data_IF_774928038375
#
_entry.id   IF_774928038375
#
_cell.length_a   1.000
_cell.length_b   1.000
_cell.length_c   1.000
_cell.angle_alpha   90.00
_cell.angle_beta   90.00
_cell.angle_gamma   90.00
#
_symmetry.space_group_name_H-M   'P 1'
#
loop_
_entity.id
_entity.type
_entity.pdbx_description
1 polymer ?
#
# COMPACT_ATOMS: atom_id res chain seq x y z
N UNK A 1 6.03 15.07 -9.34
CA UNK A 1 6.05 13.47 -9.79
C UNK A 1 5.89 12.76 -8.24
N UNK A 2 5.54 11.54 -8.25
CA UNK A 2 6.02 10.33 -7.43
C UNK A 2 6.25 9.00 -7.89
N UNK A 3 7.61 8.63 -7.56
CA UNK A 3 7.44 7.18 -7.97
C UNK A 3 6.65 5.87 -6.56
N UNK A 4 6.06 4.74 -7.57
CA UNK A 4 6.03 3.55 -6.85
C UNK A 4 6.48 2.18 -7.10
N UNK A 5 7.55 1.88 -6.44
CA UNK A 5 8.09 0.63 -7.17
C UNK A 5 7.32 -0.57 -5.93
N UNK A 6 6.04 -1.55 -6.70
CA UNK A 6 5.32 -2.29 -6.58
C UNK A 6 5.56 -3.50 -6.38
N UNK A 7 6.37 -4.41 -5.22
CA UNK A 7 6.28 -5.78 -5.27
C UNK A 7 5.77 -6.49 -4.70
N UNK A 8 5.07 -7.12 -5.09
CA UNK A 8 4.22 -8.32 -4.08
C UNK A 8 4.86 -9.64 -4.41
N UNK A 9 4.59 -10.55 -3.50
CA UNK A 9 4.90 -12.01 -3.23
C UNK A 9 3.77 -12.90 -2.31
N UNK A 10 3.35 -14.22 -2.82
CA UNK A 10 2.54 -14.98 -1.97
C UNK A 10 0.99 -14.54 -2.41
N UNK A 11 0.50 -13.81 -3.57
CA UNK A 11 -0.79 -13.57 -3.87
C UNK A 11 -1.10 -14.70 -4.68
N UNK A 12 -2.72 -14.92 -5.10
CA UNK A 12 -2.80 -16.04 -6.17
C UNK A 12 -2.68 -15.03 -7.64
N UNK A 13 -2.43 -16.27 -8.34
CA UNK A 13 -2.32 -15.88 -9.99
C UNK A 13 -3.19 -14.77 -10.68
N UNK A 14 -3.24 -13.61 -11.02
CA UNK A 14 -3.72 -12.80 -12.19
C UNK A 14 -3.28 -10.97 -11.75
N UNK A 15 -4.52 -10.61 -12.47
CA UNK A 15 -4.02 -8.96 -12.40
C UNK A 15 -5.08 -8.33 -10.80
N UNK A 16 -4.07 -7.75 -10.14
CA UNK A 16 -4.47 -6.91 -8.71
C UNK A 16 -4.28 -5.39 -9.34
N UNK A 17 -4.84 -4.21 -8.81
CA UNK A 17 -4.88 -2.80 -9.11
C UNK A 17 -4.37 -2.63 -7.55
N UNK A 18 -3.74 -1.10 -7.22
CA UNK A 18 -3.45 -0.96 -6.43
C UNK A 18 -4.10 0.62 -6.61
N UNK A 19 -4.82 0.47 -5.47
CA UNK A 19 -5.55 2.07 -5.28
C UNK A 19 -5.02 2.55 -3.37
N UNK A 20 -5.05 3.79 -3.45
CA UNK A 20 -5.21 4.47 -2.00
C UNK A 20 -6.11 5.12 -1.81
N UNK A 21 -6.71 4.84 -0.66
CA UNK A 21 -7.78 4.92 0.38
C UNK A 21 -7.98 6.22 1.09
N UNK A 22 -9.22 6.58 1.46
CA UNK A 22 -9.26 7.56 2.02
C UNK A 22 -8.77 8.08 3.43
N UNK A 23 -8.75 6.70 3.80
CA UNK A 23 -8.72 6.29 5.93
C UNK A 23 -7.76 5.48 5.75
N UNK A 24 -6.79 5.62 6.78
CA UNK A 24 -5.62 4.98 6.94
C UNK A 24 -6.25 3.43 8.23
N UNK A 25 -7.28 3.40 8.25
CA UNK A 25 -8.39 2.54 9.23
C UNK A 25 -7.88 1.10 8.68
N UNK A 26 -7.49 0.14 9.12
CA UNK A 26 -6.81 -0.93 8.86
C UNK A 26 -7.67 -2.34 9.86
N UNK A 27 -8.56 -1.70 11.17
CA UNK A 27 -8.98 -2.50 11.99
C UNK A 27 -9.84 -3.56 11.97
N UNK A 28 -10.60 -3.31 10.30
CA UNK A 28 -11.45 -4.44 9.51
C UNK A 28 -10.72 -4.61 8.18
N UNK A 29 -9.01 -4.36 8.25
CA UNK A 29 -8.76 -4.74 6.86
C UNK A 29 -9.22 -3.98 6.12
N UNK A 30 -8.92 -4.23 4.70
CA UNK A 30 -9.02 -3.40 3.66
C UNK A 30 -10.61 -2.79 3.50
N UNK A 31 -11.70 -3.29 4.20
CA UNK A 31 -13.29 -2.70 4.58
C UNK A 31 -13.27 -1.52 5.13
N UNK A 32 -12.32 -1.32 6.08
CA UNK A 32 -12.97 0.11 6.94
C UNK A 32 -12.01 0.92 6.58
N UNK A 33 -11.04 0.67 5.22
CA UNK A 33 -10.06 1.77 4.61
C UNK A 33 -10.79 3.27 3.88
N UNK A 34 -12.46 2.40 3.79
CA UNK A 34 -13.06 3.81 3.18
C UNK A 34 -13.39 4.02 1.54
N UNK A 35 -13.22 5.24 1.10
CA UNK A 35 -13.24 4.92 -0.56
C UNK A 35 -11.83 4.86 -0.98
N UNK A 36 -12.02 4.91 -2.61
CA UNK A 36 -11.19 5.85 -3.57
C UNK A 36 -11.12 6.83 -2.99
N UNK A 37 -9.57 7.20 -2.54
CA UNK A 37 -9.28 8.54 -2.67
C UNK A 37 -9.44 9.84 -4.15
N UNK A 38 -10.32 10.77 -3.63
CA UNK A 38 -11.21 11.53 -4.56
C UNK A 38 -11.85 11.14 -5.54
N UNK A 39 -12.46 9.87 -5.41
CA UNK A 39 -13.22 9.08 -6.40
C UNK A 39 -14.84 9.82 -5.45
N UNK A 40 -14.73 9.89 -4.50
CA UNK A 40 -15.97 10.37 -3.90
C UNK A 40 -16.34 11.69 -4.19
N UNK A 41 -14.84 12.52 -3.58
CA UNK A 41 -14.93 14.29 -4.28
C UNK A 41 -15.74 14.30 -5.35
N UNK A 42 -15.39 13.81 -6.33
CA UNK A 42 -15.91 13.84 -7.94
C UNK A 42 -17.45 13.53 -7.75
N UNK A 43 -17.67 12.48 -7.20
CA UNK A 43 -18.93 11.98 -7.21
C UNK A 43 -19.66 12.99 -6.46
N UNK A 44 -19.56 13.76 -5.26
CA UNK A 44 -20.13 14.56 -4.54
C UNK A 44 -20.41 15.86 -4.67
N UNK A 45 -19.14 16.50 -5.61
CA UNK A 45 -19.17 17.75 -6.08
C UNK A 45 -19.87 18.08 -7.70
N UNK A 46 -20.68 17.12 -8.42
CA UNK A 46 -20.89 16.85 -9.55
C UNK A 46 -20.34 17.53 -10.96
N UNK A 47 -18.82 17.36 -10.68
CA UNK A 47 -17.95 17.45 -11.56
C UNK A 47 -18.54 17.03 -13.29
N UNK A 48 -18.72 17.95 -14.12
CA UNK A 48 -18.93 17.67 -15.27
C UNK A 48 -18.01 17.67 -16.03
N UNK A 49 -16.85 17.01 -16.27
CA UNK A 49 -16.00 17.02 -16.82
C UNK A 49 -15.41 15.33 -17.07
N UNK A 50 -14.99 15.32 -18.41
CA UNK A 50 -14.87 13.57 -18.66
C UNK A 50 -13.35 13.31 -17.90
N UNK A 51 -13.87 12.54 -16.82
CA UNK A 51 -13.17 10.80 -16.76
C UNK A 51 -11.64 11.34 -16.78
N UNK A 52 -11.37 11.83 -15.59
CA UNK A 52 -9.95 11.66 -14.99
C UNK A 52 -9.92 10.59 -14.17
N UNK A 53 -9.16 9.66 -13.87
CA UNK A 53 -9.05 8.60 -13.39
C UNK A 53 -8.65 9.26 -12.06
N UNK A 54 -9.66 8.80 -10.40
CA UNK A 54 -9.06 9.11 -9.42
C UNK A 54 -7.92 8.79 -9.09
N UNK A 55 -7.59 10.11 -8.16
CA UNK A 55 -5.86 10.34 -7.95
C UNK A 55 -5.66 8.72 -6.81
N UNK A 56 -6.38 8.39 -6.70
CA UNK A 56 -6.33 7.31 -5.77
C UNK A 56 -6.00 5.83 -6.54
N UNK A 57 -6.39 6.15 -7.65
CA UNK A 57 -5.62 4.71 -8.46
C UNK A 57 -4.34 4.90 -9.50
N UNK A 58 -3.62 3.76 -8.90
CA UNK A 58 -2.16 3.97 -8.96
C UNK A 58 -1.77 2.99 -10.55
N UNK A 59 -2.47 2.22 -10.90
CA UNK A 59 -2.38 0.89 -11.66
C UNK A 59 -2.52 -0.33 -11.23
N UNK A 60 -2.38 -1.01 -12.09
CA UNK A 60 -2.35 -2.86 -12.04
C UNK A 60 -0.94 -3.32 -11.92
N UNK A 61 -0.42 -4.53 -11.17
CA UNK A 61 -0.04 -5.81 -11.15
C UNK A 61 -0.31 -6.98 -11.66
N UNK A 62 0.40 -7.71 -12.66
CA UNK A 62 -0.20 -8.97 -12.99
C UNK A 62 0.83 -9.97 -11.96
N UNK A 63 0.54 -10.57 -11.23
CA UNK A 63 0.99 -11.73 -10.40
C UNK A 63 0.88 -12.81 -11.05
N UNK A 64 2.24 -13.38 -10.98
CA UNK A 64 2.84 -14.76 -11.89
C UNK A 64 2.04 -16.14 -10.79
N UNK A 65 2.33 -17.03 -11.66
CA UNK A 65 1.97 -18.52 -11.32
C UNK A 65 3.05 -19.09 -10.09
N UNK A 66 3.96 -18.39 -9.48
CA UNK A 66 4.30 -18.41 -8.35
C UNK A 66 4.09 -17.42 -7.30
N UNK A 67 2.84 -16.49 -7.60
CA UNK A 67 2.49 -15.67 -6.74
C UNK A 67 3.26 -14.32 -7.25
N UNK A 68 4.07 -13.87 -7.58
CA UNK A 68 5.10 -13.50 -7.90
C UNK A 68 4.42 -11.62 -8.62
N UNK A 69 4.87 -10.48 -8.46
CA UNK A 69 4.36 -9.33 -9.17
C UNK A 69 5.29 -7.83 -8.84
N UNK A 70 5.43 -7.30 -10.02
CA UNK A 70 6.52 -6.84 -10.12
C UNK A 70 6.09 -5.20 -11.05
N UNK A 71 5.54 -4.22 -10.62
CA UNK A 71 5.58 -3.38 -11.32
C UNK A 71 6.28 -1.83 -10.70
N UNK A 72 6.77 -0.81 -11.66
CA UNK A 72 6.85 0.53 -11.20
C UNK A 72 5.72 1.76 -12.00
N UNK A 73 5.53 2.11 -11.12
CA UNK A 73 4.08 3.89 -11.36
C UNK A 73 4.95 4.73 -11.52
N UNK A 74 4.41 5.95 -12.12
CA UNK A 74 4.54 6.92 -11.48
C UNK A 74 3.13 7.76 -11.78
N UNK A 75 2.89 8.80 -10.29
CA UNK A 75 1.71 9.65 -10.59
C UNK A 75 2.14 11.22 -9.99
N UNK A 76 0.97 11.59 -10.50
CA UNK A 76 1.50 13.00 -9.81
C UNK A 76 0.87 13.68 -8.52
N UNK A 77 0.91 13.15 -7.99
CA UNK A 77 0.73 12.67 -6.38
C UNK A 77 1.72 13.25 -5.53
N UNK A 78 1.67 14.38 -4.42
CA UNK A 78 2.45 14.89 -3.63
C UNK A 78 2.36 13.90 -2.50
N UNK A 79 3.37 13.12 -1.70
CA UNK A 79 3.87 12.06 -0.90
C UNK A 79 3.51 12.55 0.37
N UNK A 80 2.81 13.87 0.86
CA UNK A 80 2.57 14.63 2.32
C UNK A 80 1.00 14.23 1.84
N UNK A 81 0.60 14.02 0.48
CA UNK A 81 -1.09 13.92 0.70
C UNK A 81 -1.27 12.48 0.63
N UNK A 82 -0.11 11.52 0.83
CA UNK A 82 -0.74 10.14 1.17
C UNK A 82 -0.20 9.67 2.26
N UNK A 83 0.87 10.11 3.38
CA UNK A 83 0.88 10.03 4.29
C UNK A 83 -0.58 9.37 5.23
N UNK A 84 0.05 8.43 6.09
CA UNK A 84 -1.58 7.92 6.73
C UNK A 84 -2.74 7.62 6.52
N UNK A 85 -2.75 7.71 4.90
CA UNK A 85 -3.68 7.03 4.08
C UNK A 85 -3.36 5.48 4.32
N UNK A 86 -4.57 4.13 3.28
CA UNK A 86 -3.83 3.34 3.04
C UNK A 86 -3.71 3.12 1.48
N UNK A 87 -2.78 1.79 1.50
CA UNK A 87 -3.09 1.23 -0.01
C UNK A 87 -3.83 -0.03 0.41
N UNK A 88 -4.40 -0.57 -1.10
CA UNK A 88 -4.83 -1.73 -1.18
C UNK A 88 -5.10 -2.25 -2.14
N UNK A 89 -4.38 -3.41 -2.65
CA UNK A 89 -4.05 -4.28 -3.57
C UNK A 89 -5.02 -5.62 -3.79
N UNK A 90 -5.90 -5.46 -5.08
CA UNK A 90 -6.75 -6.30 -4.45
C UNK A 90 -6.97 -6.68 -6.59
N UNK A 91 -7.94 -7.84 -6.71
CA UNK A 91 -8.55 -8.06 -7.67
C UNK A 91 -9.65 -7.42 -8.48
N UNK A 92 -10.43 -6.39 -7.49
CA UNK A 92 -11.15 -5.37 -7.04
C UNK A 92 -10.82 -4.29 -7.02
N UNK A 93 -11.13 -2.76 -7.68
CA UNK A 93 -10.42 -2.06 -7.56
C UNK A 93 -11.45 -1.10 -6.17
N UNK A 94 -13.04 -1.21 -6.38
CA UNK A 94 -14.01 -0.41 -6.31
C UNK A 94 -14.36 -1.07 -4.31
N UNK A 95 -14.32 -2.15 -4.45
CA UNK A 95 -14.55 -2.97 -3.86
C UNK A 95 -15.99 -3.21 -3.29
N UNK A 96 -17.24 -4.06 -2.95
CA UNK A 96 -17.00 -4.23 -0.85
C UNK A 96 -15.37 -4.90 -1.20
N UNK A 97 -15.05 -4.78 0.34
CA UNK A 97 -13.98 -5.83 0.05
C UNK A 97 -14.22 -6.63 1.65
N UNK A 98 -13.83 -8.33 1.08
CA UNK A 98 -14.79 -8.97 2.25
C UNK A 98 -12.99 -8.99 3.29
N UNK A 99 -13.78 -9.00 4.69
CA UNK A 99 -12.79 -9.04 5.81
C UNK A 99 -11.58 -9.97 5.50
N UNK A 100 -11.83 -11.28 5.18
CA UNK A 100 -10.81 -12.01 5.17
C UNK A 100 -10.58 -12.81 3.37
N UNK A 101 -10.43 -11.94 2.88
CA UNK A 101 -10.01 -12.26 1.02
C UNK A 101 -8.51 -12.45 1.76
N UNK A 102 -7.90 -13.48 1.16
CA UNK A 102 -6.54 -13.70 0.71
C UNK A 102 -5.79 -12.72 0.05
N UNK A 103 -6.59 -12.46 -1.22
CA UNK A 103 -6.30 -12.07 -2.54
C UNK A 103 -6.42 -10.27 -2.03
N UNK A 104 -6.71 -10.06 -1.05
CA UNK A 104 -6.82 -8.30 -0.63
C UNK A 104 -5.61 -7.64 0.52
N UNK A 105 -4.61 -7.38 -0.06
CA UNK A 105 -3.43 -6.58 0.56
C UNK A 105 -3.99 -5.76 0.68
N UNK A 106 -3.45 -5.03 2.22
CA UNK A 106 -3.72 -3.33 2.29
C UNK A 106 -2.67 -3.37 3.52
N UNK A 107 -2.37 -2.27 3.46
CA UNK A 107 -1.48 -1.37 4.32
C UNK A 107 -1.14 0.42 4.83
N UNK A 108 -0.89 0.71 5.64
CA UNK A 108 -1.10 2.17 6.11
C UNK A 108 0.46 2.80 5.10
N UNK A 109 0.13 3.73 4.17
CA UNK A 109 1.27 4.52 4.06
C UNK A 109 2.11 5.33 5.14
N UNK A 110 2.96 4.80 5.44
CA UNK A 110 4.18 5.52 6.69
C UNK A 110 5.24 6.12 5.89
N UNK A 111 5.58 6.62 7.08
CA UNK A 111 6.82 7.58 6.19
C UNK A 111 8.04 5.90 7.02
N UNK A 112 8.76 7.04 5.73
CA UNK A 112 10.22 5.65 5.38
C UNK A 112 11.45 6.71 5.70
N UNK A 113 12.71 6.04 6.10
CA UNK A 113 13.43 7.12 6.58
C UNK A 113 14.76 7.14 4.91
N UNK A 114 14.89 7.96 4.33
CA UNK A 114 15.64 8.41 3.46
C UNK A 114 16.51 7.40 2.98
N UNK A 115 16.94 7.73 1.76
CA UNK A 115 18.64 7.35 1.29
C UNK A 115 19.43 7.65 2.14
N UNK A 116 20.40 6.57 2.73
CA UNK A 116 21.55 6.90 3.51
C UNK A 116 20.69 7.00 4.94
N UNK A 117 19.80 7.34 5.45
CA UNK A 117 19.46 7.26 6.86
C UNK A 117 19.26 6.09 7.59
N UNK A 118 19.29 4.60 6.57
CA UNK A 118 18.66 3.32 7.29
C UNK A 118 18.68 2.16 6.73
N UNK A 119 19.24 0.93 6.60
CA UNK A 119 19.32 -0.22 5.69
C UNK A 119 17.69 -0.56 6.32
N UNK A 120 17.16 -0.83 4.94
CA UNK A 120 15.55 -1.63 5.29
C UNK A 120 15.45 -3.04 5.75
N UNK A 121 15.32 -3.59 6.54
CA UNK A 121 14.82 -4.65 6.86
C UNK A 121 13.76 -5.17 7.43
N UNK A 122 12.38 -6.00 6.58
CA UNK A 122 11.42 -5.98 7.77
C UNK A 122 11.32 -7.24 8.58
N UNK A 123 11.25 -6.14 9.85
CA UNK A 123 11.94 -7.05 10.93
C UNK A 123 10.13 -7.82 11.68
N UNK A 124 10.23 -8.49 11.73
CA UNK A 124 8.98 -9.21 12.78
C UNK A 124 9.21 -8.70 13.95
N UNK A 125 8.13 -8.09 14.64
CA UNK A 125 8.44 -7.74 16.02
C UNK A 125 8.27 -8.71 16.36
N UNK A 126 9.72 -9.11 17.23
CA UNK A 126 10.02 -9.83 17.95
C UNK A 126 8.76 -9.42 19.86
N UNK A 127 8.54 -8.64 19.86
CA UNK A 127 7.43 -8.35 21.28
C UNK A 127 8.80 -7.86 22.24
N UNK A 128 10.49 -7.53 21.80
CA UNK A 128 11.84 -7.69 22.29
C UNK A 128 11.58 -5.74 22.39
N UNK A 129 12.18 -5.15 23.69
CA UNK A 129 12.48 -3.71 23.42
C UNK A 129 13.46 -3.58 22.48
N UNK A 130 13.89 -2.48 21.85
CA UNK A 130 14.81 -1.71 21.26
C UNK A 130 15.99 -2.00 21.56
N UNK A 131 16.91 -1.97 22.75
CA UNK A 131 17.66 -2.62 23.33
C UNK A 131 18.22 -3.88 23.04
N UNK A 132 17.00 -4.60 23.35
CA UNK A 132 17.21 -6.24 23.05
C UNK A 132 17.01 -6.30 22.01
N UNK A 133 16.48 -6.05 20.69
CA UNK A 133 16.71 -6.33 19.61
C UNK A 133 18.26 -5.80 18.94
N UNK A 134 18.60 -4.72 19.35
CA UNK A 134 20.08 -4.41 19.19
C UNK A 134 21.19 -5.08 20.00
N UNK A 135 21.18 -5.51 20.71
CA UNK A 135 21.65 -6.86 21.30
C UNK A 135 21.95 -8.02 20.74
N UNK A 136 20.55 -8.61 19.97
CA UNK A 136 20.50 -10.17 18.88
C UNK A 136 21.48 -9.34 17.60
N UNK A 137 20.89 -8.06 17.11
CA UNK A 137 21.27 -7.78 15.84
C UNK A 137 22.77 -7.72 15.72
N UNK A 138 23.78 -7.06 17.12
CA UNK A 138 24.72 -7.06 17.16
C UNK A 138 25.60 -8.73 17.06
N UNK A 139 25.05 -9.12 18.45
CA UNK A 139 25.56 -10.79 17.87
C UNK A 139 25.34 -11.46 16.74
N UNK A 140 24.56 -10.90 16.16
CA UNK A 140 24.28 -11.30 14.20
C UNK A 140 25.38 -10.86 13.65
N UNK A 141 25.88 -9.81 13.54
CA UNK A 141 27.24 -9.06 12.89
C UNK A 141 26.69 -7.36 12.93
N UNK A 142 25.78 -7.16 13.31
CA UNK A 142 25.60 -5.91 12.91
C UNK A 142 26.63 -4.99 13.88
N UNK A 143 27.01 -3.82 13.01
CA UNK A 143 28.13 -2.64 14.11
C UNK A 143 27.55 -1.66 14.63
#
# INVERSE_FOLDING_TARGET
>A
MTLVDLTINGLAPGKYVATVREAGDISQGAASTGGIWEAVKAKVLGSTEPTKEPRGVFGSVEVDEKGRGNVFLDRPVAIWEMIGRSMVVSKNAEGPFDREDSNTLVGVIARSAGVWDNDKMVCSCSGKNVWQERQEQVSQGMV
#
